data_IF_610484497510
#
_entry.id   IF_610484497510
#
_cell.length_a   1.000
_cell.length_b   1.000
_cell.length_c   1.000
_cell.angle_alpha   90.00
_cell.angle_beta   90.00
_cell.angle_gamma   90.00
#
_symmetry.space_group_name_H-M   'P 1'
#
loop_
_entity.id
_entity.type
_entity.pdbx_description
1 polymer ?
#
# COMPACT_ATOMS: atom_id res chain seq x y z
N UNK A 1 8.88 -11.89 -5.51
CA UNK A 1 9.33 -11.18 -4.49
C UNK A 1 9.21 -9.54 -4.49
N UNK A 2 8.93 -9.24 -3.59
CA UNK A 2 8.77 -7.60 -3.64
C UNK A 2 9.48 -7.08 -2.76
N UNK A 3 10.56 -6.10 -2.59
CA UNK A 3 11.85 -5.03 -2.32
C UNK A 3 10.90 -3.52 -1.88
N UNK A 4 11.13 -3.44 -0.38
CA UNK A 4 11.09 -2.31 -0.23
C UNK A 4 12.00 -1.33 -0.61
N UNK A 5 11.69 -0.22 -1.21
CA UNK A 5 12.37 0.80 -1.54
C UNK A 5 11.50 2.66 -1.67
N UNK A 6 12.64 3.44 -0.90
CA UNK A 6 12.19 5.11 -0.94
C UNK A 6 12.82 5.71 -1.51
N UNK A 7 13.43 5.68 -2.44
CA UNK A 7 14.28 6.54 -3.21
C UNK A 7 15.45 5.98 -4.79
N UNK A 8 15.14 6.70 -5.30
CA UNK A 8 15.96 6.27 -6.49
C UNK A 8 17.05 5.39 -6.68
N UNK A 9 18.16 5.74 -5.40
CA UNK A 9 19.17 4.79 -5.37
C UNK A 9 18.53 3.35 -4.89
N UNK A 10 17.98 3.49 -3.88
CA UNK A 10 17.13 1.98 -3.36
C UNK A 10 16.46 0.90 -4.19
N UNK A 11 15.78 1.97 -5.20
CA UNK A 11 15.02 1.34 -6.23
C UNK A 11 16.48 0.86 -7.39
N UNK A 12 17.21 1.58 -8.26
CA UNK A 12 18.31 0.72 -8.55
C UNK A 12 18.80 -0.30 -7.90
N UNK A 13 19.15 -0.23 -6.52
CA UNK A 13 19.59 -1.62 -5.86
C UNK A 13 18.86 -3.10 -6.38
N UNK A 14 17.30 -2.66 -6.37
CA UNK A 14 16.25 -3.57 -6.07
C UNK A 14 16.56 -3.62 -7.88
N UNK A 15 16.37 -3.09 -8.42
CA UNK A 15 16.79 -3.58 -10.02
C UNK A 15 17.70 -4.27 -10.17
N UNK A 16 18.85 -4.11 -9.95
CA UNK A 16 20.18 -4.78 -10.01
C UNK A 16 20.26 -5.51 -9.17
N UNK A 17 19.79 -6.05 -8.20
CA UNK A 17 20.06 -7.01 -7.30
C UNK A 17 19.86 -8.41 -8.17
N UNK A 18 20.71 -9.50 -8.20
CA UNK A 18 20.99 -10.86 -9.38
C UNK A 18 21.48 -11.91 -7.87
N UNK A 19 21.02 -13.32 -7.42
CA UNK A 19 21.82 -13.68 -6.94
C UNK A 19 21.91 -15.13 -7.66
N UNK A 20 22.40 -15.79 -7.76
CA UNK A 20 23.04 -17.05 -7.94
C UNK A 20 23.14 -18.26 -7.01
N UNK A 21 22.08 -18.86 -7.16
CA UNK A 21 22.30 -19.75 -6.38
C UNK A 21 21.66 -21.56 -6.81
N UNK A 22 22.62 -22.20 -6.98
CA UNK A 22 22.50 -23.72 -7.08
C UNK A 22 22.22 -23.83 -8.95
N UNK A 23 22.67 -22.64 -9.30
CA UNK A 23 22.71 -22.04 -11.26
C UNK A 23 21.43 -21.61 -11.77
N UNK A 24 20.63 -21.40 -10.46
CA UNK A 24 19.13 -20.81 -11.03
C UNK A 24 19.98 -18.93 -10.54
N UNK A 25 19.17 -18.24 -11.43
CA UNK A 25 19.30 -17.36 -10.79
C UNK A 25 17.81 -16.03 -10.00
N UNK A 26 18.46 -15.95 -9.23
CA UNK A 26 17.20 -15.08 -8.20
C UNK A 26 17.40 -13.28 -8.25
N UNK A 27 16.46 -13.44 -8.16
CA UNK A 27 15.77 -11.11 -8.32
C UNK A 27 14.14 -11.54 -7.41
N UNK A 28 14.78 -9.43 -7.39
CA UNK A 28 13.11 -9.16 -7.06
C UNK A 28 12.32 -9.62 -8.24
N UNK A 29 10.77 -9.63 -7.95
CA UNK A 29 10.24 -9.17 -9.07
C UNK A 29 9.07 -8.19 -9.30
N UNK A 30 8.91 -7.26 -7.91
CA UNK A 30 8.74 -6.25 -7.71
C UNK A 30 9.06 -5.13 -6.84
N UNK A 31 8.61 -4.00 -6.92
CA UNK A 31 9.22 -2.96 -5.64
C UNK A 31 8.11 -2.52 -5.05
N UNK A 32 8.13 -2.43 -3.95
CA UNK A 32 7.39 -1.49 -2.77
C UNK A 32 7.42 -0.35 -2.15
N UNK A 33 6.88 0.61 -2.12
CA UNK A 33 6.99 1.66 -1.73
C UNK A 33 5.93 1.97 -0.32
N UNK A 34 6.67 1.62 0.64
CA UNK A 34 6.54 1.79 2.09
C UNK A 34 6.41 3.17 2.51
N UNK A 35 5.30 3.57 3.17
CA UNK A 35 5.08 4.67 3.56
C UNK A 35 5.73 5.02 4.86
N UNK A 36 6.00 3.80 5.68
CA UNK A 36 7.33 3.45 6.90
C UNK A 36 8.32 4.35 6.41
N UNK A 37 9.06 3.88 5.33
CA UNK A 37 10.59 3.86 5.26
C UNK A 37 10.63 5.44 4.42
N UNK A 38 9.38 5.50 3.01
CA UNK A 38 9.40 6.86 2.97
C UNK A 38 9.27 7.87 4.26
N UNK A 39 8.72 8.18 4.95
CA UNK A 39 8.66 9.11 6.09
C UNK A 39 9.57 8.93 6.51
N UNK A 40 10.16 8.08 7.04
CA UNK A 40 11.55 8.36 7.90
C UNK A 40 12.60 8.59 7.10
N UNK A 41 12.86 8.30 5.75
CA UNK A 41 13.61 8.91 4.78
C UNK A 41 13.84 10.68 4.54
N UNK A 42 12.70 10.98 5.08
CA UNK A 42 12.08 12.31 5.13
C UNK A 42 12.44 12.93 6.62
N UNK A 43 12.81 12.35 7.29
CA UNK A 43 12.82 12.33 8.98
C UNK A 43 11.44 12.82 9.00
N UNK A 44 10.57 11.91 9.06
CA UNK A 44 9.01 12.51 9.63
C UNK A 44 8.37 10.98 10.19
N UNK A 45 7.68 11.26 11.42
CA UNK A 45 6.66 10.03 11.20
C UNK A 45 5.88 9.74 10.49
N UNK A 46 5.17 8.21 10.82
CA UNK A 46 4.63 7.57 9.80
C UNK A 46 3.33 7.84 10.26
N UNK A 47 2.94 8.80 10.36
CA UNK A 47 1.00 9.20 10.40
C UNK A 47 0.07 9.80 9.22
N UNK A 48 0.43 9.82 7.84
CA UNK A 48 0.35 10.49 6.74
C UNK A 48 0.72 11.63 6.81
N UNK A 49 1.81 12.46 7.84
CA UNK A 49 2.25 13.75 7.41
C UNK A 49 2.58 14.03 6.02
N UNK A 50 3.20 12.72 5.59
CA UNK A 50 4.37 13.20 4.17
C UNK A 50 2.69 13.09 3.43
N UNK A 51 2.91 14.16 2.39
CA UNK A 51 1.37 14.37 1.67
C UNK A 51 1.96 13.45 0.51
N UNK A 52 0.43 13.00 0.10
CA UNK A 52 0.54 12.50 -1.70
C UNK A 52 1.48 13.32 -2.81
N UNK A 53 1.53 14.05 -2.81
CA UNK A 53 2.77 15.53 -3.82
C UNK A 53 4.01 15.02 -3.79
N UNK A 54 4.22 14.84 -2.04
CA UNK A 54 6.04 14.37 -2.01
C UNK A 54 6.15 12.74 -2.45
N UNK A 55 5.03 12.33 -2.02
CA UNK A 55 5.11 10.89 -2.21
C UNK A 55 5.40 9.89 -3.62
N UNK A 56 4.27 11.20 -4.80
CA UNK A 56 4.12 10.89 -5.94
C UNK A 56 5.95 11.50 -6.12
N UNK A 57 6.43 11.86 -5.98
CA UNK A 57 8.19 12.53 -6.31
C UNK A 57 8.92 11.28 -6.07
N UNK A 58 8.81 10.48 -4.55
CA UNK A 58 9.33 9.01 -4.75
C UNK A 58 9.18 7.87 -5.91
N UNK A 59 7.77 7.93 -6.37
CA UNK A 59 7.45 6.83 -7.07
C UNK A 59 8.09 7.78 -8.78
N UNK A 60 8.64 8.77 -8.99
CA UNK A 60 8.78 9.50 -10.22
C UNK A 60 10.70 9.20 -10.04
N UNK A 61 11.27 9.30 -9.03
CA UNK A 61 12.65 8.71 -8.69
C UNK A 61 12.97 7.46 -8.75
N UNK A 62 11.79 6.13 -8.07
CA UNK A 62 12.25 4.82 -8.24
C UNK A 62 11.91 4.43 -9.94
N UNK A 63 10.57 4.74 -10.52
CA UNK A 63 10.60 4.85 -11.83
C UNK A 63 11.81 5.16 -13.12
N UNK A 64 12.21 6.15 -12.92
CA UNK A 64 13.27 6.39 -13.49
C UNK A 64 14.54 4.92 -13.74
N UNK A 65 14.26 4.39 -12.39
CA UNK A 65 15.57 3.28 -12.42
C UNK A 65 14.88 1.76 -12.47
N UNK A 66 14.00 1.33 -12.71
CA UNK A 66 12.67 0.43 -12.81
C UNK A 66 12.49 -0.10 -13.81
N UNK A 67 12.39 -1.28 -14.20
CA UNK A 67 11.08 -1.50 -15.13
C UNK A 67 9.73 -2.60 -14.21
N UNK A 68 10.33 -2.53 -13.09
CA UNK A 68 9.40 -3.63 -12.18
C UNK A 68 8.31 -3.02 -11.40
N UNK A 69 7.24 -3.92 -11.59
CA UNK A 69 5.82 -3.71 -11.03
C UNK A 69 6.70 -2.78 -9.73
N UNK A 70 5.19 -1.77 -9.38
CA UNK A 70 5.39 -1.41 -8.42
C UNK A 70 3.99 -1.18 -7.33
N UNK A 71 4.16 -1.83 -6.42
CA UNK A 71 3.33 -1.57 -5.16
C UNK A 71 3.15 -0.67 -4.18
N UNK A 72 2.31 0.45 -4.60
CA UNK A 72 2.09 1.69 -3.70
C UNK A 72 1.37 1.20 -1.83
N UNK A 73 2.25 1.97 -1.06
CA UNK A 73 1.63 1.83 0.18
C UNK A 73 1.08 2.74 0.68
N UNK A 74 -0.82 3.33 0.44
CA UNK A 74 -1.48 4.30 -0.06
C UNK A 74 -1.92 4.70 1.57
N UNK A 75 -1.36 4.32 2.87
CA UNK A 75 -1.97 4.12 3.85
C UNK A 75 -3.39 3.96 3.99
N UNK A 76 -4.13 5.14 5.22
CA UNK A 76 -5.36 4.88 4.59
C UNK A 76 -6.20 5.04 3.33
N UNK A 77 -5.70 5.35 2.45
CA UNK A 77 -6.12 5.88 1.41
C UNK A 77 -7.03 6.91 1.66
N UNK A 78 -6.64 8.35 2.68
CA UNK A 78 -7.58 9.09 2.86
C UNK A 78 -9.47 9.66 3.14
N UNK A 79 -9.37 10.10 2.56
CA UNK A 79 -10.94 10.44 1.90
C UNK A 79 -11.19 10.32 0.86
N UNK A 80 -12.71 9.32 0.71
CA UNK A 80 -12.76 8.27 -0.59
C UNK A 80 -12.81 9.50 -1.86
N UNK A 81 -13.68 10.36 -1.73
CA UNK A 81 -13.48 11.61 -2.86
C UNK A 81 -12.00 11.95 -3.54
N UNK A 82 -11.29 11.87 -2.46
CA UNK A 82 -9.56 11.87 -2.80
C UNK A 82 -8.70 10.60 -3.22
N UNK A 83 -9.28 9.82 -3.11
CA UNK A 83 -8.88 8.43 -3.18
C UNK A 83 -9.21 7.88 -4.75
N UNK A 84 -10.50 8.39 -5.09
CA UNK A 84 -10.24 8.30 -6.38
C UNK A 84 -9.44 8.94 -7.18
N UNK A 85 -8.90 9.87 -7.07
CA UNK A 85 -8.13 10.79 -8.15
C UNK A 85 -6.63 9.90 -7.60
N UNK A 86 -6.48 9.42 -6.57
CA UNK A 86 -5.24 8.71 -6.07
C UNK A 86 -4.67 7.67 -6.94
N UNK A 87 -5.79 7.12 -7.33
CA UNK A 87 -6.17 5.70 -8.05
C UNK A 87 -5.42 6.23 -9.44
N UNK A 88 -6.73 6.83 -10.05
CA UNK A 88 -5.93 7.81 -11.48
C UNK A 88 -4.88 7.85 -11.59
N UNK A 89 -4.30 8.69 -10.43
CA UNK A 89 -2.59 9.30 -10.72
C UNK A 89 -1.86 8.49 -10.55
N UNK A 90 -1.96 7.22 -9.38
CA UNK A 90 -0.60 5.89 -9.67
C UNK A 90 -1.05 5.23 -10.73
N UNK A 91 -2.37 4.89 -11.72
CA UNK A 91 -2.06 4.34 -12.77
C UNK A 91 -1.56 4.87 -14.00
N UNK A 92 -1.31 6.18 -14.02
CA UNK A 92 -0.77 7.32 -14.93
C UNK A 92 0.40 7.60 -14.75
N UNK A 93 0.80 7.18 -13.45
CA UNK A 93 2.43 7.12 -13.02
C UNK A 93 2.80 5.75 -13.49
N UNK A 94 2.43 4.44 -13.54
CA UNK A 94 2.46 3.31 -14.16
C UNK A 94 2.64 2.28 -12.71
N UNK A 95 2.71 2.97 -11.77
CA UNK A 95 2.34 2.20 -10.73
C UNK A 95 1.49 0.92 -11.03
N UNK A 96 1.70 -0.26 -10.75
CA UNK A 96 0.61 -1.53 -10.75
C UNK A 96 -0.58 -2.12 -9.56
N UNK A 97 -0.26 -1.45 -8.35
CA UNK A 97 -1.20 -1.96 -7.08
C UNK A 97 -0.86 -0.40 -5.81
N UNK A 98 -2.22 -0.45 -5.92
CA UNK A 98 -1.99 0.23 -4.40
C UNK A 98 -2.38 -0.23 -3.00
N UNK A 99 -1.99 -0.53 -1.99
CA UNK A 99 -2.49 -0.99 -0.95
C UNK A 99 -2.99 -0.11 0.14
N UNK A 100 -4.46 -0.22 0.64
CA UNK A 100 -4.68 0.76 1.79
C UNK A 100 -5.24 0.09 3.12
N UNK A 101 -4.98 0.84 4.25
CA UNK A 101 -4.99 -0.16 5.43
C UNK A 101 -6.85 0.41 6.11
N UNK A 102 -7.17 -0.66 6.14
CA UNK A 102 -8.92 -0.54 7.18
C UNK A 102 -8.54 0.61 8.71
N UNK A 103 -7.93 2.09 8.71
CA UNK A 103 -8.27 2.47 9.72
C UNK A 103 -8.48 3.69 9.22
N UNK A 104 -8.87 4.76 10.47
CA UNK A 104 -9.56 6.23 10.40
C UNK A 104 -8.68 6.83 11.28
N UNK A 105 -8.98 8.09 11.08
CA UNK A 105 -8.50 9.44 11.53
C UNK A 105 -7.36 9.23 11.91
N UNK A 106 -6.29 9.79 12.59
CA UNK A 106 -4.79 10.44 12.71
C UNK A 106 -4.52 9.09 12.62
N UNK A 107 -3.63 8.54 11.32
CA UNK A 107 -2.69 6.74 11.48
C UNK A 107 -2.13 6.94 12.04
N UNK A 108 -2.03 5.79 12.98
CA UNK A 108 -0.82 5.26 13.94
C UNK A 108 0.09 3.97 13.28
N UNK A 109 1.44 3.99 13.20
CA UNK A 109 2.68 2.58 12.95
C UNK A 109 1.75 1.01 13.37
N UNK A 110 1.44 0.57 12.84
CA UNK A 110 1.39 -0.59 12.91
C UNK A 110 2.03 -1.56 14.22
N UNK A 111 3.55 -0.93 13.65
CA UNK A 111 4.33 -1.77 14.73
C UNK A 111 3.97 -1.18 16.15
N UNK A 112 3.18 -0.52 16.35
CA UNK A 112 2.68 -0.66 18.07
C UNK A 112 1.74 -1.17 18.25
N UNK A 113 1.68 -1.82 17.72
CA UNK A 113 0.13 -2.88 17.82
C UNK A 113 -0.89 -1.69 18.66
N UNK A 114 -0.61 -2.71 20.10
CA UNK A 114 -1.96 -1.65 20.94
C UNK A 114 -1.29 -0.60 22.07
N UNK A 115 -0.13 -0.37 21.79
CA UNK A 115 0.98 0.68 22.83
C UNK A 115 0.26 1.88 22.52
N UNK A 116 -0.56 2.02 21.37
CA UNK A 116 -0.90 3.37 20.60
C UNK A 116 -2.57 3.31 20.24
N UNK A 117 -3.63 3.76 20.72
CA UNK A 117 -4.80 3.85 20.42
C UNK A 117 -5.34 3.99 18.88
N UNK A 118 -5.58 3.09 17.85
CA UNK A 118 -5.99 2.77 17.24
C UNK A 118 -7.36 2.50 16.24
N UNK A 119 -7.70 3.55 15.74
CA UNK A 119 -9.47 3.14 15.29
C UNK A 119 -9.63 2.53 13.86
N UNK A 120 -10.19 1.42 13.72
CA UNK A 120 -10.41 0.76 12.64
C UNK A 120 -11.88 0.94 12.24
N UNK A 121 -11.59 1.04 10.69
CA UNK A 121 -13.07 1.91 10.34
C UNK A 121 -14.16 1.03 10.09
N UNK A 122 -15.51 1.25 9.83
CA UNK A 122 -16.49 0.36 9.80
C UNK A 122 -16.15 -0.75 7.97
N UNK A 123 -16.82 -1.62 8.00
CA UNK A 123 -16.42 -2.70 7.04
C UNK A 123 -17.49 -2.27 5.79
N UNK A 124 -18.19 -1.05 6.13
CA UNK A 124 -19.47 -0.01 5.37
C UNK A 124 -18.94 0.97 4.37
N UNK A 125 -17.76 2.03 5.30
CA UNK A 125 -17.13 2.68 4.85
C UNK A 125 -15.93 2.30 4.20
N UNK A 126 -15.10 1.50 4.53
CA UNK A 126 -13.80 0.60 3.63
C UNK A 126 -14.50 0.23 2.45
N UNK A 127 -15.38 -0.68 2.41
CA UNK A 127 -15.84 -1.45 1.25
C UNK A 127 -16.00 -0.49 0.36
N UNK A 128 -17.20 1.14 0.93
CA UNK A 128 -17.48 1.74 -0.46
C UNK A 128 -16.28 2.99 -0.60
N UNK A 129 -14.99 3.12 -0.12
CA UNK A 129 -13.76 3.74 -0.41
C UNK A 129 -13.66 2.85 -1.76
N UNK A 130 -12.58 1.47 -1.38
CA UNK A 130 -12.09 0.31 -2.30
C UNK A 130 -13.51 0.45 -3.65
N UNK A 131 -14.81 0.50 -3.51
CA UNK A 131 -15.74 0.49 -4.51
C UNK A 131 -15.33 1.26 -5.56
N UNK A 132 -15.58 2.94 -4.82
CA UNK A 132 -15.18 3.72 -5.23
C UNK A 132 -13.75 4.01 -6.15
N UNK A 133 -12.69 3.36 -5.39
CA UNK A 133 -11.16 3.22 -6.56
C UNK A 133 -11.41 2.47 -7.44
N UNK A 134 -12.18 1.24 -7.05
CA UNK A 134 -12.19 0.41 -8.45
C UNK A 134 -12.66 0.70 -9.49
N UNK A 135 -14.08 2.06 -9.46
CA UNK A 135 -14.85 2.54 -10.44
C UNK A 135 -14.28 3.40 -10.94
N UNK A 136 -12.91 4.55 -10.18
CA UNK A 136 -12.41 5.49 -10.84
C UNK A 136 -11.37 4.64 -12.12
N UNK A 137 -10.66 3.37 -11.42
CA UNK A 137 -9.71 3.12 -12.75
C UNK A 137 -9.65 2.95 -13.72
N UNK A 138 -8.47 3.62 -14.67
CA UNK A 138 -8.64 3.63 -16.37
C UNK A 138 -8.65 2.65 -17.08
N UNK A 139 -8.16 1.45 -16.22
CA UNK A 139 -7.48 0.14 -17.16
C UNK A 139 -7.94 -1.05 -16.17
N UNK A 140 -8.01 -2.25 -15.99
CA UNK A 140 -8.27 -3.63 -15.31
C UNK A 140 -7.12 -3.99 -14.86
N UNK A 141 -6.04 -3.83 -15.57
CA UNK A 141 -4.46 -4.22 -15.10
C UNK A 141 -4.34 -3.28 -13.18
N UNK A 142 -4.75 -2.37 -13.14
CA UNK A 142 -4.67 -2.00 -11.71
C UNK A 142 -5.09 -2.52 -10.03
N UNK A 143 -4.27 -2.87 -9.52
CA UNK A 143 -4.82 -3.90 -8.31
C UNK A 143 -5.19 -2.56 -6.85
N UNK A 144 -5.84 -3.40 -6.34
CA UNK A 144 -6.50 -2.46 -5.10
C UNK A 144 -6.38 -3.46 -3.98
N UNK A 145 -5.40 -3.39 -2.84
CA UNK A 145 -4.89 -4.16 -1.62
C UNK A 145 -5.26 -3.98 -0.49
N UNK A 146 -6.71 -4.53 -0.28
CA UNK A 146 -7.22 -4.53 1.56
C UNK A 146 -6.47 -4.82 2.38
N UNK A 147 -5.66 -4.04 3.11
CA UNK A 147 -4.76 -4.13 4.23
C UNK A 147 -5.89 -4.15 5.42
N UNK A 148 -6.11 -5.62 6.15
CA UNK A 148 -6.92 -5.78 7.13
C UNK A 148 -6.16 -5.40 8.45
N UNK A 149 -6.74 -4.76 9.81
CA UNK A 149 -5.68 -4.13 10.69
C UNK A 149 -6.48 -5.38 11.86
N UNK A 150 -6.96 -6.31 11.98
CA UNK A 150 -8.19 -6.84 12.69
C UNK A 150 -7.22 -7.52 13.89
N UNK A 151 -6.06 -8.41 13.17
CA UNK A 151 -5.50 -9.11 14.05
C UNK A 151 -4.46 -8.49 14.82
N UNK A 152 -3.84 -7.22 14.38
CA UNK A 152 -3.11 -6.19 15.07
C UNK A 152 -3.65 -5.72 15.89
N UNK A 153 -4.84 -5.44 16.12
CA UNK A 153 -5.75 -4.67 16.91
C UNK A 153 -7.05 -5.42 17.76
N UNK A 154 -5.94 -6.81 17.89
CA UNK A 154 -6.76 -8.25 18.66
C UNK A 154 -8.59 -8.55 18.44
N UNK A 155 -9.06 -8.30 17.56
CA UNK A 155 -10.05 -8.07 16.91
C UNK A 155 -10.30 -9.30 16.61
N UNK A 156 -9.45 -9.92 16.65
CA UNK A 156 -9.74 -11.72 15.97
C UNK A 156 -10.24 -12.21 14.52
N UNK A 157 -9.87 -13.31 14.58
CA UNK A 157 -9.73 -14.26 13.17
C UNK A 157 -11.49 -13.99 12.71
N UNK A 158 -12.10 -14.03 13.27
CA UNK A 158 -13.86 -14.21 12.75
C UNK A 158 -14.02 -12.28 12.00
N UNK A 159 -13.54 -11.18 12.67
CA UNK A 159 -13.60 -10.26 12.36
C UNK A 159 -13.00 -9.89 11.29
N UNK A 160 -11.19 -10.37 11.15
CA UNK A 160 -10.27 -10.42 9.74
C UNK A 160 -11.51 -10.69 8.60
N UNK A 161 -11.58 -12.07 9.05
CA UNK A 161 -12.23 -13.14 7.74
C UNK A 161 -13.84 -12.57 7.14
N UNK A 162 -14.70 -11.55 7.93
CA UNK A 162 -15.62 -10.85 7.54
C UNK A 162 -15.49 -9.75 6.85
N UNK A 163 -14.23 -9.03 7.39
CA UNK A 163 -13.61 -7.79 6.78
C UNK A 163 -13.22 -8.07 5.20
N UNK A 164 -12.37 -9.16 5.14
CA UNK A 164 -12.09 -9.87 3.84
C UNK A 164 -12.93 -10.14 3.13
N UNK A 165 -14.13 -11.09 3.33
CA UNK A 165 -14.80 -11.17 1.90
C UNK A 165 -15.81 -10.17 1.97
N UNK A 166 -16.57 -8.92 2.73
CA UNK A 166 -16.74 -8.10 2.11
C UNK A 166 -15.57 -7.25 1.31
N UNK A 167 -14.64 -6.60 1.09
CA UNK A 167 -13.73 -6.08 0.85
C UNK A 167 -13.70 -6.32 -0.75
N UNK A 168 -13.32 -8.31 -0.72
CA UNK A 168 -13.32 -9.09 -1.91
C UNK A 168 -14.82 -8.68 -2.80
N UNK A 169 -15.94 -8.98 -2.03
CA UNK A 169 -16.99 -8.70 -2.78
C UNK A 169 -17.56 -6.81 -2.93
N UNK A 170 -16.47 -5.97 -2.56
CA UNK A 170 -16.75 -4.73 -3.11
C UNK A 170 -15.27 -4.41 -3.83
N UNK A 171 -14.29 -5.41 -4.71
CA UNK A 171 -13.53 -5.65 -5.72
C UNK A 171 -12.43 -4.91 -5.55
N UNK A 172 -12.15 -5.32 -3.80
CA UNK A 172 -10.44 -5.94 -3.32
C UNK A 172 -9.67 -6.61 -4.84
N UNK A 173 -8.61 -6.46 -5.23
CA UNK A 173 -7.80 -7.70 -6.19
C UNK A 173 -7.01 -8.22 -5.10
N UNK A 174 -6.79 -7.88 -3.81
CA UNK A 174 -6.35 -8.88 -2.94
C UNK A 174 -6.49 -8.67 -1.09
N UNK A 175 -6.21 -9.38 -0.45
CA UNK A 175 -6.43 -8.79 0.71
C UNK A 175 -4.81 -9.30 1.58
N UNK A 176 -4.54 -8.31 2.18
CA UNK A 176 -3.17 -8.11 3.35
C UNK A 176 -3.72 -8.78 4.58
N UNK A 177 -2.88 -9.12 5.43
CA UNK A 177 -3.17 -9.02 7.03
C UNK A 177 -2.32 -9.08 7.57
N UNK A 178 -2.03 -8.54 8.62
CA UNK A 178 -0.80 -8.29 9.79
C UNK A 178 -0.65 -8.84 10.56
N UNK A 179 0.02 -9.68 11.53
CA UNK A 179 -0.21 -10.73 12.65
C UNK A 179 0.97 -10.31 13.69
#
# INVERSE_FOLDING_TARGET
KALEVHSGLTGLIAEKTIVEHDGELDQFDAMWISSLCDSTAKGKPDIELVDMTSRFRTIDDVTEVTTKPIIFDGDTGGLTEHFVYTVRTLEKMGVSAIIIEDKTGLKKNSLFGNDVVQTQDSIENFSAKIAAGKKAQLTDDFMIIARIESLILERGMEDALNRARAFVAAGADGIMSQS
#
